data_IF_174917497071
#
_entry.id   IF_174917497071
#
_cell.length_a   1.000
_cell.length_b   1.000
_cell.length_c   1.000
_cell.angle_alpha   90.00
_cell.angle_beta   90.00
_cell.angle_gamma   90.00
#
_symmetry.space_group_name_H-M   'P 1'
#
loop_
_entity.id
_entity.type
_entity.pdbx_description
1 polymer ?
#
# COMPACT_ATOMS: atom_id res chain seq x y z
N UNK A 1 31.88 -18.30 -63.56
CA UNK A 1 32.28 -18.90 -62.16
C UNK A 1 32.39 -17.37 -61.53
N UNK A 2 32.28 -17.98 -60.36
CA UNK A 2 32.74 -17.05 -59.41
C UNK A 2 32.00 -15.68 -59.50
N UNK A 3 30.82 -15.54 -58.37
CA UNK A 3 30.74 -13.87 -57.80
C UNK A 3 29.07 -14.74 -57.43
N UNK A 4 29.25 -15.75 -56.02
CA UNK A 4 28.27 -16.06 -55.24
C UNK A 4 28.61 -16.28 -53.75
N UNK A 5 29.47 -15.65 -53.94
CA UNK A 5 30.37 -16.17 -52.10
C UNK A 5 30.81 -15.08 -51.54
N UNK A 6 29.79 -14.40 -50.65
CA UNK A 6 30.32 -13.46 -50.14
C UNK A 6 28.64 -12.47 -49.11
N UNK A 7 28.30 -13.59 -49.32
CA UNK A 7 26.98 -12.90 -48.44
C UNK A 7 26.79 -13.87 -46.91
N UNK A 8 27.35 -14.76 -46.44
CA UNK A 8 27.21 -15.47 -45.05
C UNK A 8 28.47 -15.71 -44.53
N UNK A 9 29.23 -14.64 -44.35
CA UNK A 9 29.80 -14.08 -43.26
C UNK A 9 30.02 -12.81 -42.17
N UNK A 10 28.72 -12.64 -42.57
CA UNK A 10 28.23 -11.57 -41.46
C UNK A 10 26.88 -11.58 -40.39
N UNK A 11 26.42 -12.80 -40.60
CA UNK A 11 25.51 -13.14 -39.69
C UNK A 11 26.19 -14.08 -38.30
N UNK A 12 26.98 -13.62 -37.95
CA UNK A 12 27.82 -14.33 -36.50
C UNK A 12 28.22 -13.90 -35.85
N UNK A 13 28.06 -12.50 -35.56
CA UNK A 13 28.34 -11.38 -34.60
C UNK A 13 26.99 -11.06 -33.70
N UNK A 14 26.11 -11.94 -33.44
CA UNK A 14 25.00 -11.34 -32.22
C UNK A 14 24.55 -12.68 -31.91
N UNK A 15 25.91 -13.72 -31.85
CA UNK A 15 25.58 -14.55 -30.20
C UNK A 15 25.84 -13.96 -28.95
N UNK A 16 25.08 -14.32 -28.14
CA UNK A 16 24.95 -13.72 -26.64
C UNK A 16 25.76 -14.53 -26.09
N UNK A 17 27.29 -14.85 -26.70
CA UNK A 17 28.28 -15.20 -25.86
C UNK A 17 29.16 -14.07 -24.73
N UNK A 18 28.08 -13.96 -24.11
CA UNK A 18 28.49 -13.44 -22.26
C UNK A 18 27.85 -13.71 -20.80
N UNK A 19 27.13 -14.73 -21.45
CA UNK A 19 26.16 -15.48 -19.96
C UNK A 19 27.10 -16.39 -19.58
N UNK A 20 27.87 -16.69 -18.30
CA UNK A 20 28.95 -16.98 -17.76
C UNK A 20 29.08 -18.90 -18.37
N UNK A 21 30.21 -19.55 -18.49
CA UNK A 21 30.29 -20.81 -18.67
C UNK A 21 28.99 -22.11 -17.96
N UNK A 22 28.46 -21.36 -17.49
CA UNK A 22 27.55 -22.35 -15.89
C UNK A 22 25.87 -22.05 -16.28
N UNK A 23 25.49 -21.07 -17.17
CA UNK A 23 24.04 -20.30 -16.70
C UNK A 23 23.15 -21.69 -17.14
N UNK A 24 22.43 -21.89 -16.79
CA UNK A 24 21.59 -22.94 -17.15
C UNK A 24 19.61 -22.32 -17.68
N UNK A 25 19.29 -22.73 -18.45
CA UNK A 25 18.11 -22.23 -19.31
C UNK A 25 16.99 -22.54 -18.83
N UNK A 26 15.87 -22.18 -18.65
CA UNK A 26 14.17 -22.72 -18.70
C UNK A 26 13.22 -21.36 -19.83
N UNK A 27 12.87 -22.18 -20.28
CA UNK A 27 11.98 -21.86 -21.08
C UNK A 27 10.44 -22.35 -21.32
N UNK A 28 9.34 -21.36 -21.37
CA UNK A 28 7.93 -21.59 -21.78
C UNK A 28 7.64 -20.17 -22.72
N UNK A 29 6.66 -20.86 -23.78
CA UNK A 29 6.71 -19.49 -24.51
C UNK A 29 7.39 -18.38 -25.31
N UNK A 30 7.14 -17.51 -25.17
CA UNK A 30 8.04 -16.74 -25.46
C UNK A 30 9.24 -16.07 -24.26
N UNK A 31 9.23 -16.70 -23.04
CA UNK A 31 9.92 -16.60 -21.82
C UNK A 31 11.66 -17.68 -22.27
N UNK A 32 12.48 -16.70 -22.02
CA UNK A 32 13.94 -17.46 -21.60
C UNK A 32 14.39 -16.73 -20.25
N UNK A 33 14.41 -18.13 -19.17
CA UNK A 33 15.12 -17.94 -18.42
C UNK A 33 16.61 -17.97 -18.10
N UNK A 34 17.53 -17.45 -17.75
CA UNK A 34 18.64 -18.03 -17.35
C UNK A 34 18.61 -17.65 -16.13
N UNK A 35 19.45 -18.58 -14.99
CA UNK A 35 19.75 -18.34 -13.42
C UNK A 35 20.98 -19.35 -13.96
N UNK A 36 21.69 -19.78 -12.42
CA UNK A 36 22.83 -20.33 -12.06
C UNK A 36 22.02 -21.49 -10.90
N UNK A 37 22.70 -23.07 -11.25
CA UNK A 37 22.19 -24.05 -10.12
C UNK A 37 21.57 -23.46 -8.96
N UNK A 38 22.08 -23.10 -8.38
CA UNK A 38 21.63 -22.51 -6.36
C UNK A 38 19.95 -21.64 -7.01
N UNK A 39 20.24 -21.14 -7.94
CA UNK A 39 19.03 -20.19 -8.44
C UNK A 39 17.92 -20.78 -8.82
N UNK A 40 17.60 -21.92 -9.24
CA UNK A 40 16.84 -23.05 -10.05
C UNK A 40 15.16 -22.91 -9.16
N UNK A 41 15.33 -22.95 -8.18
CA UNK A 41 14.20 -23.05 -7.39
C UNK A 41 13.54 -21.58 -8.00
N UNK A 42 14.32 -20.33 -7.78
CA UNK A 42 13.48 -18.64 -7.91
C UNK A 42 13.13 -18.67 -9.74
N UNK A 43 14.06 -19.28 -10.39
CA UNK A 43 13.67 -19.42 -11.70
C UNK A 43 12.83 -20.36 -12.28
N UNK A 44 12.57 -21.18 -11.47
CA UNK A 44 11.04 -21.74 -11.79
C UNK A 44 10.13 -21.25 -11.32
N UNK A 45 10.22 -20.05 -10.56
CA UNK A 45 8.84 -19.06 -9.79
C UNK A 45 8.96 -18.18 -10.98
N UNK A 46 10.07 -17.40 -11.31
CA UNK A 46 9.81 -16.46 -12.08
C UNK A 46 9.15 -16.84 -13.50
N UNK A 47 9.56 -17.61 -13.94
CA UNK A 47 9.07 -18.32 -14.94
C UNK A 47 7.43 -18.84 -14.86
N UNK A 48 6.87 -19.20 -14.07
CA UNK A 48 5.60 -19.26 -13.40
C UNK A 48 5.00 -18.10 -13.12
N UNK A 49 5.29 -16.66 -12.86
CA UNK A 49 4.71 -15.53 -12.83
C UNK A 49 5.33 -14.62 -14.19
N UNK A 50 6.26 -14.95 -14.69
CA UNK A 50 6.38 -14.30 -16.01
C UNK A 50 4.93 -14.54 -16.84
N UNK A 51 4.81 -16.27 -17.23
CA UNK A 51 3.67 -16.67 -18.14
C UNK A 51 2.25 -16.51 -17.52
N UNK A 52 2.08 -16.79 -15.65
CA UNK A 52 0.64 -15.89 -15.43
C UNK A 52 0.61 -14.60 -15.57
N UNK A 53 1.38 -13.76 -15.67
CA UNK A 53 1.26 -12.35 -15.63
C UNK A 53 0.96 -11.91 -17.12
N UNK A 54 1.97 -12.66 -18.02
CA UNK A 54 1.65 -12.37 -19.42
C UNK A 54 -0.17 -12.33 -20.24
N UNK A 55 -0.79 -13.66 -19.82
CA UNK A 55 -1.78 -14.43 -19.57
C UNK A 55 -2.88 -13.14 -19.01
N UNK A 56 -2.27 -12.76 -17.84
CA UNK A 56 -3.45 -11.80 -17.43
C UNK A 56 -3.39 -10.23 -17.94
N UNK A 57 -2.58 -9.59 -18.81
CA UNK A 57 -1.97 -8.84 -19.28
C UNK A 57 -2.32 -8.70 -20.52
N UNK A 58 -2.45 -10.11 -21.86
CA UNK A 58 -2.89 -10.21 -22.99
C UNK A 58 -3.75 -8.75 -23.50
N UNK A 59 -4.71 -8.52 -22.85
CA UNK A 59 -5.92 -7.48 -23.40
C UNK A 59 -5.12 -6.11 -23.61
N UNK A 60 -4.46 -5.84 -22.55
CA UNK A 60 -4.30 -4.81 -22.17
C UNK A 60 -2.28 -4.31 -22.52
N UNK A 61 -1.74 -5.21 -22.94
CA UNK A 61 -0.19 -5.08 -23.38
C UNK A 61 0.10 -6.50 -23.79
N UNK A 62 -0.32 -6.96 -25.17
CA UNK A 62 -0.04 -8.45 -25.32
C UNK A 62 1.72 -8.32 -26.00
N UNK A 63 2.36 -9.40 -25.51
CA UNK A 63 3.56 -10.10 -25.41
C UNK A 63 4.13 -9.26 -26.68
N UNK A 64 3.52 -10.27 -28.21
CA UNK A 64 3.68 -10.51 -29.05
C UNK A 64 4.84 -11.73 -29.14
N UNK A 65 5.65 -12.22 -30.72
CA UNK A 65 6.15 -13.65 -31.11
C UNK A 65 7.55 -13.20 -30.27
N UNK A 66 8.39 -12.16 -29.87
CA UNK A 66 10.01 -11.86 -29.91
C UNK A 66 10.08 -12.48 -28.08
N UNK A 67 11.18 -13.18 -28.06
CA UNK A 67 11.42 -13.20 -26.70
C UNK A 67 11.54 -12.41 -26.18
N UNK A 68 11.85 -12.98 -24.36
CA UNK A 68 11.84 -12.38 -23.57
C UNK A 68 13.01 -12.66 -22.55
N UNK A 69 13.92 -12.48 -22.59
CA UNK A 69 15.01 -12.86 -21.51
C UNK A 69 14.98 -12.61 -20.31
N UNK A 70 15.11 -13.34 -19.62
CA UNK A 70 15.43 -12.86 -17.94
C UNK A 70 16.34 -13.31 -17.63
N UNK A 71 17.17 -12.91 -16.43
CA UNK A 71 18.36 -13.01 -16.04
C UNK A 71 17.90 -13.52 -14.43
N UNK A 72 17.91 -14.65 -13.69
CA UNK A 72 18.02 -14.27 -12.38
C UNK A 72 19.35 -14.49 -12.10
N UNK A 73 19.96 -13.50 -10.85
CA UNK A 73 21.33 -13.01 -10.93
C UNK A 73 21.24 -13.36 -9.41
N UNK A 74 22.34 -14.76 -8.76
CA UNK A 74 22.78 -15.44 -7.69
C UNK A 74 23.63 -14.31 -6.95
N UNK A 75 24.50 -13.23 -7.67
CA UNK A 75 25.33 -12.17 -6.82
C UNK A 75 25.32 -11.09 -7.56
N UNK A 76 25.85 -9.82 -6.74
CA UNK A 76 25.29 -8.54 -6.58
C UNK A 76 26.57 -8.56 -7.43
N UNK A 77 27.55 -9.11 -7.90
CA UNK A 77 28.47 -8.47 -9.15
C UNK A 77 27.79 -8.97 -10.35
N UNK A 78 27.03 -10.11 -10.32
CA UNK A 78 26.30 -10.61 -11.39
C UNK A 78 25.31 -9.57 -12.17
N UNK A 79 24.78 -9.45 -11.08
CA UNK A 79 24.09 -8.54 -11.05
C UNK A 79 24.20 -6.79 -12.02
N UNK A 80 25.56 -6.73 -11.22
CA UNK A 80 25.92 -5.04 -11.78
C UNK A 80 26.90 -5.29 -12.90
N UNK A 81 27.63 -6.28 -13.13
CA UNK A 81 28.15 -6.89 -14.45
C UNK A 81 27.08 -6.18 -15.67
N UNK A 82 25.82 -7.03 -15.47
CA UNK A 82 24.88 -7.18 -16.07
C UNK A 82 24.29 -6.47 -16.65
N UNK A 83 24.04 -5.01 -15.72
CA UNK A 83 23.07 -3.42 -15.61
C UNK A 83 24.04 -2.38 -15.77
N UNK A 84 25.12 -2.79 -16.48
CA UNK A 84 26.11 -1.81 -17.17
C UNK A 84 26.48 -0.53 -16.17
N UNK A 85 26.72 -0.96 -14.87
CA UNK A 85 27.26 -0.44 -13.48
C UNK A 85 25.88 0.51 -13.12
N UNK A 86 24.80 0.18 -13.47
CA UNK A 86 23.53 0.57 -12.75
C UNK A 86 23.40 0.23 -11.52
N UNK A 87 23.94 0.14 -10.32
CA UNK A 87 23.70 -0.59 -9.14
C UNK A 87 23.21 0.21 -7.87
N UNK A 88 22.24 -0.04 -7.71
CA UNK A 88 21.66 0.76 -6.77
C UNK A 88 21.20 -0.78 -5.82
N UNK A 89 21.75 -0.86 -4.79
CA UNK A 89 21.40 -1.84 -3.65
C UNK A 89 19.72 -2.27 -3.56
N UNK A 90 18.75 -1.53 -2.97
CA UNK A 90 18.09 -1.95 -3.12
C UNK A 90 16.81 -1.90 -3.98
N UNK A 91 17.16 -1.92 -5.10
CA UNK A 91 16.59 -2.43 -6.70
C UNK A 91 16.58 -3.69 -6.94
N UNK A 92 15.55 -4.64 -6.97
CA UNK A 92 15.64 -5.82 -7.01
C UNK A 92 15.31 -6.21 -8.44
N UNK A 93 14.71 -5.67 -9.16
CA UNK A 93 14.51 -5.72 -10.63
C UNK A 93 14.93 -4.66 -11.70
N UNK A 94 15.14 -4.94 -12.53
CA UNK A 94 15.80 -3.84 -13.61
C UNK A 94 15.27 -4.39 -15.35
N UNK A 95 14.86 -3.64 -15.75
CA UNK A 95 14.29 -4.37 -17.26
C UNK A 95 15.20 -3.33 -18.50
N UNK A 96 15.44 -3.73 -19.54
CA UNK A 96 15.42 -3.20 -20.48
C UNK A 96 14.44 -3.45 -21.58
N UNK A 97 13.81 -2.63 -21.72
CA UNK A 97 12.81 -3.23 -22.70
C UNK A 97 12.88 -3.17 -23.97
N UNK A 98 13.62 -2.27 -24.72
CA UNK A 98 13.94 -2.63 -26.29
C UNK A 98 14.55 -3.71 -26.57
N UNK A 99 15.45 -4.40 -25.83
CA UNK A 99 16.08 -5.37 -25.81
C UNK A 99 14.77 -6.63 -25.29
N UNK A 100 14.23 -6.54 -24.99
CA UNK A 100 12.91 -7.72 -23.89
C UNK A 100 13.73 -8.23 -23.00
N UNK A 101 15.03 -7.67 -21.91
CA UNK A 101 15.58 -8.18 -21.21
C UNK A 101 14.67 -7.71 -19.86
N UNK A 102 15.17 -8.47 -18.72
CA UNK A 102 14.74 -8.24 -17.60
C UNK A 102 15.85 -9.05 -17.01
N UNK A 103 16.53 -7.74 -15.70
CA UNK A 103 17.70 -8.71 -14.81
C UNK A 103 16.95 -8.34 -13.47
N UNK A 104 16.78 -9.51 -12.45
CA UNK A 104 16.49 -9.91 -10.79
C UNK A 104 17.72 -10.25 -10.26
N UNK A 105 17.57 -9.71 -9.04
CA UNK A 105 18.65 -10.19 -7.99
C UNK A 105 17.59 -11.09 -7.43
N UNK A 106 18.32 -12.20 -7.20
CA UNK A 106 17.61 -13.03 -5.84
C UNK A 106 17.37 -12.31 -4.27
N UNK A 107 16.08 -12.68 -4.31
CA UNK A 107 15.72 -11.90 -2.94
C UNK A 107 16.55 -11.70 -1.73
N UNK A 108 17.28 -12.47 -1.16
CA UNK A 108 18.22 -12.67 -0.43
C UNK A 108 19.52 -11.66 -0.53
N UNK A 109 19.37 -10.90 -1.62
CA UNK A 109 20.39 -9.67 -1.93
C UNK A 109 20.09 -8.29 -1.90
N UNK A 110 18.74 -8.47 -1.66
CA UNK A 110 18.35 -7.20 -0.91
C UNK A 110 17.94 -7.28 0.27
N UNK A 111 17.86 -6.21 0.96
CA UNK A 111 18.22 -5.74 2.52
C UNK A 111 16.41 -5.55 3.16
N UNK A 112 15.91 -5.52 2.23
CA UNK A 112 14.51 -5.64 2.62
C UNK A 112 13.84 -6.50 1.72
N UNK A 113 12.88 -7.29 2.08
CA UNK A 113 11.87 -8.13 1.86
C UNK A 113 11.22 -7.67 0.15
N UNK A 114 11.17 -7.49 -0.67
CA UNK A 114 10.47 -6.98 -1.37
C UNK A 114 9.91 -7.83 -2.37
N UNK A 115 8.46 -7.22 -2.32
CA UNK A 115 7.57 -8.18 -2.75
C UNK A 115 8.03 -8.37 -4.69
N UNK A 116 8.62 -9.89 -4.40
CA UNK A 116 9.40 -10.25 -6.07
C UNK A 116 8.86 -10.83 -6.43
N UNK A 117 7.30 -11.34 -6.25
CA UNK A 117 6.46 -11.45 -7.41
C UNK A 117 6.05 -10.35 -8.06
N UNK A 118 5.49 -9.43 -7.29
CA UNK A 118 5.19 -7.61 -7.84
C UNK A 118 6.43 -7.37 -8.81
N UNK A 119 7.40 -7.38 -8.12
CA UNK A 119 8.40 -7.05 -8.95
C UNK A 119 8.42 -7.15 -10.47
N UNK A 120 8.84 -8.91 -10.60
CA UNK A 120 8.73 -9.27 -11.69
C UNK A 120 7.56 -9.24 -12.71
N UNK A 121 7.09 -8.55 -12.00
CA UNK A 121 5.54 -8.36 -12.82
C UNK A 121 5.46 -7.12 -13.34
N UNK A 122 6.13 -5.96 -12.12
CA UNK A 122 6.70 -4.82 -12.58
C UNK A 122 7.83 -4.85 -13.69
N UNK A 123 8.45 -5.39 -13.92
CA UNK A 123 9.68 -4.90 -14.91
C UNK A 123 9.21 -5.75 -16.28
N UNK A 124 8.03 -6.66 -16.37
CA UNK A 124 7.79 -7.05 -17.54
C UNK A 124 6.88 -6.53 -17.79
N UNK A 125 5.94 -5.25 -17.18
CA UNK A 125 5.40 -4.37 -17.60
C UNK A 125 6.03 -3.73 -18.54
N UNK A 126 7.05 -3.44 -18.16
CA UNK A 126 7.94 -1.94 -18.83
C UNK A 126 8.18 -2.96 -20.26
N UNK A 127 9.01 -4.14 -20.31
CA UNK A 127 9.30 -4.94 -21.62
C UNK A 127 7.99 -4.80 -22.56
N UNK A 128 6.52 -4.93 -21.93
CA UNK A 128 5.18 -5.04 -22.72
C UNK A 128 4.67 -3.97 -23.14
N UNK A 129 5.15 -2.93 -22.38
CA UNK A 129 4.73 -1.55 -22.68
C UNK A 129 5.59 -1.01 -24.16
N UNK A 130 6.90 -1.10 -24.05
CA UNK A 130 7.60 -0.95 -24.99
C UNK A 130 7.43 -1.64 -26.34
N UNK A 131 6.80 -2.72 -26.34
CA UNK A 131 6.27 -3.45 -27.39
C UNK A 131 4.94 -2.70 -28.10
N UNK A 132 4.35 -2.25 -27.33
CA UNK A 132 3.05 -1.58 -27.70
C UNK A 132 2.99 -0.43 -28.03
N UNK A 133 3.93 0.68 -27.89
CA UNK A 133 4.26 2.10 -27.70
C UNK A 133 5.65 2.82 -28.47
N UNK A 134 5.69 3.53 -28.66
CA UNK A 134 6.66 4.27 -29.23
C UNK A 134 6.92 5.03 -27.36
N UNK A 135 8.66 4.51 -27.13
CA UNK A 135 8.56 5.34 -25.94
C UNK A 135 8.82 6.53 -25.49
N UNK A 136 9.15 7.53 -26.54
CA UNK A 136 9.75 8.72 -26.65
C UNK A 136 8.11 9.85 -26.48
N UNK A 137 7.06 9.28 -26.68
CA UNK A 137 5.35 9.65 -26.51
C UNK A 137 5.55 9.13 -25.04
N UNK A 138 5.96 8.22 -24.36
CA UNK A 138 5.59 7.78 -22.72
C UNK A 138 6.24 8.83 -21.98
N UNK A 139 5.95 9.56 -21.16
CA UNK A 139 6.15 10.29 -20.12
C UNK A 139 6.55 9.62 -18.85
N UNK A 140 7.95 9.37 -17.86
CA UNK A 140 8.20 8.69 -16.83
C UNK A 140 6.70 7.97 -16.29
N UNK A 141 6.84 8.95 -15.60
CA UNK A 141 5.73 9.27 -14.72
C UNK A 141 4.38 8.36 -15.02
N UNK A 142 4.08 8.47 -16.19
CA UNK A 142 3.09 6.98 -16.71
C UNK A 142 3.20 6.09 -17.41
N UNK A 143 4.77 5.80 -17.58
CA UNK A 143 5.33 4.17 -17.60
C UNK A 143 5.31 3.71 -15.93
N UNK A 144 5.92 4.37 -15.19
CA UNK A 144 6.12 3.78 -14.28
C UNK A 144 4.83 3.36 -13.44
N UNK A 145 3.90 4.54 -13.40
CA UNK A 145 2.64 4.32 -13.26
C UNK A 145 1.70 3.09 -13.78
N UNK A 146 1.85 2.81 -14.93
CA UNK A 146 1.54 1.71 -15.60
C UNK A 146 2.01 0.70 -15.04
N UNK A 147 3.49 0.05 -15.03
CA UNK A 147 3.79 -0.56 -14.30
C UNK A 147 3.54 -1.08 -13.05
N UNK A 148 3.01 0.31 -12.17
CA UNK A 148 2.70 -0.54 -10.90
C UNK A 148 1.01 -0.68 -10.44
N UNK A 149 0.44 0.05 -11.94
CA UNK A 149 -1.11 -0.58 -11.58
C UNK A 149 -1.47 -1.70 -11.75
N UNK A 150 -0.62 -2.24 -12.98
CA UNK A 150 -0.46 -3.40 -14.07
C UNK A 150 -0.07 -4.71 -12.35
N UNK A 151 1.12 -4.34 -12.00
CA UNK A 151 2.04 -5.31 -11.26
C UNK A 151 1.15 -5.52 -9.71
N UNK A 152 0.51 -4.51 -9.37
CA UNK A 152 -0.40 -4.39 -7.94
C UNK A 152 0.47 -4.05 -6.95
N UNK A 153 1.80 -3.47 -7.22
CA UNK A 153 2.60 -3.08 -6.01
C UNK A 153 2.07 -1.30 -5.63
N UNK A 154 2.11 -1.79 -4.68
CA UNK A 154 2.18 0.08 -3.78
C UNK A 154 0.71 0.22 -3.37
N UNK A 155 -0.13 -0.74 -3.52
CA UNK A 155 -1.60 -0.17 -3.57
C UNK A 155 -2.04 0.71 -2.40
N UNK A 156 -1.52 0.18 -1.31
CA UNK A 156 -1.98 1.00 0.03
C UNK A 156 -0.91 2.16 0.37
N UNK A 157 0.09 1.72 0.31
CA UNK A 157 1.55 2.94 0.94
C UNK A 157 1.19 4.15 -0.05
N UNK A 158 1.26 4.05 -1.08
CA UNK A 158 0.89 5.57 -2.42
C UNK A 158 -0.25 6.19 -1.88
N UNK A 159 -0.84 5.87 -1.60
CA UNK A 159 -2.27 6.41 -1.59
C UNK A 159 -2.28 7.00 0.09
N UNK A 160 -1.59 6.67 1.39
CA UNK A 160 -1.83 7.58 2.33
C UNK A 160 0.08 8.60 2.07
N UNK A 161 0.55 8.03 1.15
CA UNK A 161 2.00 9.25 0.67
C UNK A 161 1.49 10.17 0.01
N UNK A 162 1.11 10.07 -1.13
CA UNK A 162 -0.23 11.29 -1.73
C UNK A 162 -1.16 12.10 -0.88
N UNK A 163 -1.38 11.29 0.05
CA UNK A 163 -2.61 12.62 1.01
C UNK A 163 -1.26 13.31 1.65
N UNK A 164 -0.17 12.28 2.32
CA UNK A 164 0.66 13.31 2.99
C UNK A 164 1.29 14.28 1.98
N UNK A 165 1.65 14.20 0.86
CA UNK A 165 2.04 15.10 0.09
C UNK A 165 1.26 16.18 -0.33
N UNK A 166 0.11 16.23 -0.21
CA UNK A 166 -0.63 17.16 -0.65
C UNK A 166 -0.94 18.01 0.74
N UNK A 167 -1.20 17.29 1.70
CA UNK A 167 -1.68 18.07 3.10
C UNK A 167 -0.15 18.98 3.64
N UNK A 168 1.02 18.70 2.89
CA UNK A 168 1.98 19.28 3.21
C UNK A 168 2.34 19.97 1.94
N UNK A 169 1.87 20.11 1.04
CA UNK A 169 1.98 21.25 -0.30
C UNK A 169 3.18 20.73 -0.66
N UNK A 170 3.74 19.50 -0.86
CA UNK A 170 5.19 18.98 -1.02
C UNK A 170 5.01 17.73 -2.68
N UNK A 171 3.70 18.12 -3.57
CA UNK A 171 3.53 17.41 -4.39
C UNK A 171 4.18 17.89 -5.53
N UNK A 172 4.77 17.26 -6.37
CA UNK A 172 6.32 17.38 -7.37
C UNK A 172 5.76 18.09 -8.71
N UNK A 173 5.94 19.15 -8.72
CA UNK A 173 5.36 20.20 -9.98
C UNK A 173 5.54 18.98 -11.13
N UNK A 174 4.43 19.11 -12.25
CA UNK A 174 4.79 18.32 -13.20
C UNK A 174 5.90 18.61 -14.06
N UNK A 175 6.37 19.74 -14.17
CA UNK A 175 7.74 20.08 -15.06
C UNK A 175 8.79 19.49 -14.46
N UNK A 176 8.63 19.37 -13.10
CA UNK A 176 10.32 18.68 -12.26
C UNK A 176 10.34 17.20 -11.88
N UNK A 177 8.77 16.39 -12.64
CA UNK A 177 8.89 15.22 -12.05
C UNK A 177 9.75 14.38 -12.91
N UNK A 178 9.79 14.85 -14.58
CA UNK A 178 10.71 13.96 -15.38
C UNK A 178 11.89 13.96 -14.51
N UNK A 179 12.26 15.30 -14.39
CA UNK A 179 14.10 14.92 -13.50
C UNK A 179 14.12 14.47 -12.62
N UNK A 180 13.48 14.30 -11.59
CA UNK A 180 13.18 13.56 -10.47
C UNK A 180 13.50 11.82 -10.39
N UNK A 181 13.06 11.43 -11.85
CA UNK A 181 13.54 10.10 -12.03
C UNK A 181 15.10 9.98 -13.27
N UNK A 182 15.62 11.27 -13.45
CA UNK A 182 17.02 11.39 -13.71
C UNK A 182 17.70 11.22 -12.74
N UNK A 183 17.54 12.19 -11.53
CA UNK A 183 19.09 12.61 -10.50
C UNK A 183 18.82 11.07 -9.67
N UNK A 184 19.36 9.72 -9.63
CA UNK A 184 19.68 9.04 -8.71
C UNK A 184 20.67 9.60 -7.37
N UNK A 185 20.11 9.50 -6.36
CA UNK A 185 20.66 9.56 -5.20
C UNK A 185 19.52 10.19 -4.18
N UNK A 186 18.51 10.62 -4.49
CA UNK A 186 17.92 10.82 -3.25
C UNK A 186 16.59 9.78 -2.91
N UNK A 187 16.79 8.91 -2.07
CA UNK A 187 15.63 7.65 -2.19
C UNK A 187 14.16 7.99 -1.53
N UNK A 188 14.22 9.02 -0.89
CA UNK A 188 12.88 9.34 -0.45
C UNK A 188 11.69 10.47 -1.38
N UNK A 189 12.93 11.09 -2.25
CA UNK A 189 12.33 11.73 -3.74
C UNK A 189 11.95 10.66 -4.71
N UNK A 190 12.46 9.14 -4.73
CA UNK A 190 12.17 8.25 -5.79
C UNK A 190 10.83 7.76 -5.01
N UNK A 191 10.57 7.74 -3.53
CA UNK A 191 8.98 7.09 -3.08
C UNK A 191 7.92 7.98 -3.59
N UNK A 192 8.57 9.73 -3.56
CA UNK A 192 7.18 10.64 -3.55
C UNK A 192 6.97 10.03 -5.12
N UNK A 193 8.00 10.00 -6.12
CA UNK A 193 7.80 10.16 -7.77
C UNK A 193 6.96 9.14 -7.87
N UNK A 194 7.37 7.82 -7.59
CA UNK A 194 6.02 6.77 -7.69
C UNK A 194 4.81 7.00 -6.86
N UNK A 195 4.83 7.19 -5.41
CA UNK A 195 3.16 7.26 -5.29
C UNK A 195 2.77 8.58 -6.14
N UNK A 196 2.98 9.52 -6.54
CA UNK A 196 2.41 10.00 -7.42
C UNK A 196 2.31 9.80 -8.81
N UNK A 197 2.88 9.35 -9.51
CA UNK A 197 2.61 8.42 -10.29
C UNK A 197 1.55 7.24 -10.75
N UNK A 198 1.82 6.70 -9.56
CA UNK A 198 0.58 6.00 -9.18
C UNK A 198 -0.88 6.28 -9.08
N UNK A 199 -0.45 7.46 -8.12
CA UNK A 199 -2.37 7.91 -8.41
C UNK A 199 -2.49 9.32 -9.19
N UNK A 200 -1.48 9.39 -10.38
CA UNK A 200 -1.93 10.32 -11.59
C UNK A 200 -2.28 9.03 -12.45
N UNK A 201 -2.12 8.05 -12.93
CA UNK A 201 -2.18 7.20 -13.49
C UNK A 201 -3.45 6.29 -12.77
N UNK A 202 -3.72 6.34 -11.37
CA UNK A 202 -5.04 5.55 -11.50
C UNK A 202 -6.31 6.94 -11.76
N UNK A 203 -5.77 8.17 -11.22
CA UNK A 203 -6.56 9.32 -11.81
C UNK A 203 -7.13 9.42 -13.38
N UNK A 204 -6.31 9.21 -13.99
CA UNK A 204 -6.35 9.15 -15.40
C UNK A 204 -7.09 8.09 -16.11
N UNK A 205 -6.76 6.44 -15.58
CA UNK A 205 -7.64 5.58 -15.46
C UNK A 205 -8.89 5.53 -15.28
N UNK A 206 -9.15 6.31 -13.93
CA UNK A 206 -10.74 6.34 -13.61
C UNK A 206 -11.29 7.79 -14.29
N UNK A 207 -11.01 8.70 -15.10
CA UNK A 207 -11.82 9.72 -15.95
C UNK A 207 -11.75 9.13 -16.96
N UNK A 208 -11.37 8.18 -17.92
CA UNK A 208 -11.03 7.58 -18.94
C UNK A 208 -12.02 6.36 -18.83
N UNK A 209 -11.88 5.80 -18.05
CA UNK A 209 -12.22 4.12 -17.88
C UNK A 209 -11.20 3.47 -18.79
N UNK A 210 -11.75 2.00 -18.33
CA UNK A 210 -10.24 1.30 -18.87
C UNK A 210 -10.22 1.15 -20.02
N UNK A 211 -11.06 0.74 -20.62
CA UNK A 211 -11.50 0.42 -22.04
C UNK A 211 -10.37 1.93 -22.89
N UNK A 212 -11.06 3.34 -22.62
CA UNK A 212 -10.58 4.25 -23.09
C UNK A 212 -9.08 4.41 -22.68
N UNK A 213 -8.89 4.26 -21.29
CA UNK A 213 -7.39 4.34 -21.19
C UNK A 213 -6.10 3.62 -21.67
N UNK A 214 -6.39 2.18 -22.18
CA UNK A 214 -5.82 1.40 -22.74
C UNK A 214 -5.80 1.53 -24.52
N UNK A 215 -7.07 2.52 -24.81
CA UNK A 215 -7.18 3.16 -26.28
C UNK A 215 -6.35 4.16 -26.39
N UNK A 216 -5.93 4.90 -25.37
CA UNK A 216 -4.94 6.33 -25.59
C UNK A 216 -3.56 5.93 -24.94
N UNK A 217 -3.25 5.17 -24.22
CA UNK A 217 -2.11 4.30 -24.23
C UNK A 217 -1.62 3.13 -25.51
N UNK A 218 -2.32 2.66 -26.30
CA UNK A 218 -2.04 2.02 -27.70
C UNK A 218 -1.89 3.35 -28.59
N UNK A 219 -2.43 4.28 -28.67
CA UNK A 219 -1.95 5.60 -29.65
C UNK A 219 -0.95 6.38 -29.18
N UNK A 220 -0.54 6.22 -28.06
CA UNK A 220 0.86 6.70 -27.77
C UNK A 220 2.34 6.16 -28.97
N UNK A 221 1.87 4.73 -29.42
CA UNK A 221 2.62 4.49 -30.29
C UNK A 221 3.23 5.20 -31.33
N UNK A 222 2.38 6.44 -31.88
CA UNK A 222 1.90 7.31 -33.31
C UNK A 222 2.05 8.61 -32.51
N UNK A 223 1.67 8.94 -31.38
CA UNK A 223 1.29 10.38 -30.74
C UNK A 223 1.91 10.32 -29.50
N UNK A 224 2.37 11.96 -29.30
CA UNK A 224 2.61 11.79 -27.84
C UNK A 224 1.42 11.94 -26.92
N UNK A 225 1.78 11.83 -25.75
CA UNK A 225 0.87 11.59 -24.59
C UNK A 225 0.43 12.74 -24.58
N UNK A 226 1.04 14.30 -25.14
CA UNK A 226 0.09 15.83 -24.92
C UNK A 226 -1.37 16.18 -26.06
N UNK A 227 -0.83 15.38 -27.07
CA UNK A 227 -2.12 14.85 -28.25
C UNK A 227 -2.80 14.02 -27.70
N UNK A 228 -2.53 12.93 -27.56
CA UNK A 228 -3.57 11.57 -26.28
C UNK A 228 -4.57 12.70 -25.83
N UNK A 229 -4.04 12.77 -24.69
CA UNK A 229 -4.89 13.63 -23.80
C UNK A 229 -5.85 15.08 -24.20
N UNK A 230 -5.01 15.32 -25.28
CA UNK A 230 -6.12 16.99 -25.94
C UNK A 230 -7.29 16.26 -26.90
N UNK A 231 -7.07 15.29 -27.41
CA UNK A 231 -7.97 14.22 -28.36
C UNK A 231 -8.89 13.84 -27.03
N UNK A 232 -8.52 12.93 -26.06
CA UNK A 232 -9.66 12.37 -25.33
C UNK A 232 -10.30 13.25 -24.19
N UNK A 233 -9.43 13.56 -23.47
CA UNK A 233 -9.97 14.57 -22.20
C UNK A 233 -10.00 16.25 -22.13
N UNK A 234 -9.80 16.71 -23.63
CA UNK A 234 -9.34 18.21 -24.14
C UNK A 234 -8.84 19.01 -22.93
N UNK A 235 -7.97 18.61 -22.47
CA UNK A 235 -6.83 18.63 -21.67
C UNK A 235 -5.35 18.43 -22.14
N UNK A 236 -5.00 20.13 -21.87
CA UNK A 236 -3.12 19.77 -21.79
C UNK A 236 -2.49 19.24 -20.86
N UNK A 237 -1.32 19.02 -20.49
CA UNK A 237 -0.83 18.38 -19.17
C UNK A 237 -0.85 18.59 -17.87
N UNK A 238 -0.75 20.20 -18.34
CA UNK A 238 -0.61 20.53 -17.04
C UNK A 238 -1.83 20.86 -16.53
N UNK A 239 -3.23 20.90 -17.00
CA UNK A 239 -4.51 21.11 -16.83
C UNK A 239 -5.11 19.68 -16.33
N UNK A 240 -4.51 18.77 -16.82
CA UNK A 240 -4.84 16.99 -16.20
C UNK A 240 -4.02 17.11 -14.82
N UNK A 241 -2.69 17.70 -14.55
CA UNK A 241 -2.11 17.59 -13.72
C UNK A 241 -2.82 18.45 -12.26
N UNK A 242 -3.84 19.54 -13.02
CA UNK A 242 -3.88 20.46 -12.30
C UNK A 242 -5.65 20.37 -11.27
N UNK A 243 -6.00 19.39 -12.50
CA UNK A 243 -7.31 18.12 -12.01
C UNK A 243 -6.46 17.42 -11.22
N UNK A 244 -5.54 16.58 -11.26
CA UNK A 244 -5.40 15.75 -10.40
C UNK A 244 -4.90 16.13 -9.04
N UNK A 245 -4.63 16.98 -8.87
CA UNK A 245 -4.14 17.94 -7.43
C UNK A 245 -5.42 18.33 -6.98
N UNK A 246 -6.66 18.54 -7.31
CA UNK A 246 -7.66 19.80 -7.16
C UNK A 246 -8.65 17.80 -6.68
N UNK A 247 -8.18 17.05 -7.29
CA UNK A 247 -8.90 15.71 -6.59
C UNK A 247 -8.17 15.21 -5.65
N UNK A 248 -7.00 15.86 -5.04
CA UNK A 248 -6.15 14.79 -3.73
C UNK A 248 -7.33 15.18 -2.55
N UNK A 249 -7.83 16.29 -2.60
CA UNK A 249 -8.33 16.38 -1.01
C UNK A 249 -9.67 15.41 -0.60
N UNK A 250 -9.84 14.40 -1.60
CA UNK A 250 -10.56 13.29 -1.24
C UNK A 250 -9.90 12.41 -0.67
N UNK A 251 -8.58 12.54 -1.09
CA UNK A 251 -7.60 11.29 0.04
C UNK A 251 -7.61 12.19 0.89
N UNK A 252 -7.11 13.33 1.38
CA UNK A 252 -6.98 13.95 2.62
C UNK A 252 -7.93 13.64 3.39
N UNK A 253 -9.14 13.89 2.57
CA UNK A 253 -10.08 13.42 3.72
C UNK A 253 -10.24 12.08 4.13
N UNK A 254 -10.47 11.00 3.30
CA UNK A 254 -10.00 9.69 3.70
C UNK A 254 -9.33 9.36 4.85
N UNK A 255 -7.86 9.64 4.77
CA UNK A 255 -6.46 10.00 5.36
C UNK A 255 -7.22 10.47 6.49
N UNK A 256 -7.60 11.57 6.74
CA UNK A 256 -7.73 12.35 7.84
C UNK A 256 -9.01 11.44 8.70
N UNK A 257 -9.73 10.40 8.32
CA UNK A 257 -10.94 9.43 9.10
C UNK A 257 -10.43 8.59 9.25
N UNK A 258 -9.23 7.40 8.56
CA UNK A 258 -8.71 7.03 8.93
C UNK A 258 -7.59 6.59 9.69
N UNK A 259 -6.75 7.77 10.25
CA UNK A 259 -5.18 7.86 10.79
C UNK A 259 -6.04 8.50 12.07
N UNK A 260 -7.24 7.98 12.51
CA UNK A 260 -7.57 8.29 13.97
C UNK A 260 -7.90 9.08 14.75
N UNK A 261 -6.78 10.51 13.78
CA UNK A 261 -7.07 11.29 15.22
C UNK A 261 -8.14 12.55 15.45
N UNK A 262 -9.52 12.23 14.66
CA UNK A 262 -10.64 13.19 14.75
C UNK A 262 -11.32 12.36 15.41
N UNK A 263 -11.87 10.94 14.45
CA UNK A 263 -13.12 10.58 15.21
C UNK A 263 -12.93 9.81 16.74
N UNK A 264 -12.09 9.03 17.35
CA UNK A 264 -11.84 8.76 18.40
C UNK A 264 -11.46 9.54 19.34
N UNK A 265 -10.74 10.59 19.02
CA UNK A 265 -10.88 12.10 20.03
C UNK A 265 -12.19 12.39 20.30
N UNK A 266 -12.66 12.66 19.36
CA UNK A 266 -14.44 13.25 19.38
C UNK A 266 -14.96 12.11 20.18
N UNK A 267 -15.18 10.80 19.63
CA UNK A 267 -15.56 9.99 20.60
C UNK A 267 -15.22 9.56 21.89
N UNK A 268 -14.00 10.31 22.20
CA UNK A 268 -13.48 10.02 23.97
C UNK A 268 -13.96 11.33 24.35
N UNK A 269 -14.29 12.21 23.55
CA UNK A 269 -14.82 13.66 24.24
C UNK A 269 -16.03 13.63 23.95
N UNK A 270 -16.90 12.75 23.24
CA UNK A 270 -18.64 12.80 23.46
C UNK A 270 -18.45 11.68 24.79
N UNK A 271 -17.78 10.66 25.01
CA UNK A 271 -17.74 9.80 25.88
C UNK A 271 -17.72 10.33 27.26
N UNK A 272 -16.53 11.08 27.50
CA UNK A 272 -16.33 11.87 28.54
C UNK A 272 -17.10 12.89 28.96
N UNK A 273 -17.43 13.82 27.68
CA UNK A 273 -18.98 14.77 28.51
C UNK A 273 -20.35 13.80 29.09
N UNK A 274 -20.46 12.71 28.37
CA UNK A 274 -21.62 12.26 28.98
C UNK A 274 -21.21 11.44 30.06
N UNK A 275 -19.98 11.14 30.57
CA UNK A 275 -19.67 10.64 31.96
C UNK A 275 -19.90 11.90 32.62
N UNK A 276 -18.89 12.53 32.80
CA UNK A 276 -19.34 13.97 33.73
C UNK A 276 -20.57 14.33 33.99
N UNK A 277 -21.39 14.39 32.34
CA UNK A 277 -23.30 14.48 32.77
C UNK A 277 -23.44 13.97 33.84
N UNK A 278 -23.47 12.70 33.37
CA UNK A 278 -23.72 11.17 34.30
C UNK A 278 -23.43 11.70 35.84
N UNK A 279 -22.03 11.68 36.01
CA UNK A 279 -22.11 11.58 37.00
C UNK A 279 -22.19 13.09 37.81
N UNK A 280 -22.02 14.47 37.20
CA UNK A 280 -23.45 15.48 37.81
C UNK A 280 -24.61 15.16 38.36
N UNK A 281 -25.26 14.31 37.23
CA UNK A 281 -26.82 13.81 37.67
C UNK A 281 -26.77 12.89 38.58
N UNK A 282 -25.98 12.05 39.01
CA UNK A 282 -25.94 11.06 40.00
C UNK A 282 -25.65 11.43 41.79
N UNK A 283 -24.40 12.78 41.68
CA UNK A 283 -24.65 13.36 42.75
C UNK A 283 -25.67 15.19 42.90
N UNK A 284 -26.63 15.25 42.18
CA UNK A 284 -28.00 15.62 42.52
C UNK A 284 -28.70 14.63 43.12
N UNK A 285 -28.70 13.86 42.75
CA UNK A 285 -29.58 13.00 43.09
C UNK A 285 -29.58 11.83 44.71
N UNK A 286 -28.20 11.52 44.59
CA UNK A 286 -27.03 11.76 45.95
C UNK A 286 -27.93 12.40 47.16
N UNK A 287 -27.39 14.11 47.08
CA UNK A 287 -27.52 15.18 47.86
C UNK A 287 -29.04 15.32 47.90
N UNK A 288 -30.18 14.88 47.28
CA UNK A 288 -31.79 15.04 47.39
C UNK A 288 -31.65 13.91 48.32
N UNK A 289 -31.38 12.58 48.51
CA UNK A 289 -31.36 11.40 49.15
C UNK A 289 -30.67 11.64 50.36
N UNK A 290 -29.58 12.95 50.42
CA UNK A 290 -28.80 12.63 52.28
C UNK A 290 -30.01 13.62 52.49
N UNK A 291 -30.52 14.94 51.72
CA UNK A 291 -31.46 15.55 52.87
C UNK A 291 -32.45 14.95 52.85
N UNK A 292 -33.40 14.20 52.02
CA UNK A 292 -34.28 13.05 52.61
C UNK A 292 -34.21 12.22 53.49
N UNK A 293 -33.24 12.11 53.58
CA UNK A 293 -32.54 10.88 54.71
C UNK A 293 -32.16 11.36 56.33
N UNK A 294 -32.04 12.90 56.01
CA UNK A 294 -31.65 13.77 57.02
C UNK A 294 -32.94 14.36 57.23
N UNK A 295 -34.29 14.51 56.79
CA UNK A 295 -35.11 14.79 57.20
C UNK A 295 -36.36 13.63 57.55
N UNK A 296 -36.07 12.10 57.23
CA UNK A 296 -36.51 11.28 57.92
C UNK A 296 -35.54 11.06 58.92
N UNK A 297 -34.86 10.99 59.10
CA UNK A 297 -34.14 10.34 60.34
C UNK A 297 -32.73 11.32 60.88
N UNK A 298 -33.21 12.67 60.91
CA UNK A 298 -32.76 14.19 61.84
C UNK A 298 -32.94 14.16 62.93
N UNK A 299 -34.77 14.05 62.77
CA UNK A 299 -36.00 13.79 64.08
C UNK A 299 -35.48 12.57 65.53
N UNK A 300 -34.61 11.89 64.82
CA UNK A 300 -34.49 10.46 66.21
C UNK A 300 -33.10 11.09 66.94
N UNK A 301 -33.62 12.10 67.34
CA UNK A 301 -32.54 12.57 68.91
C UNK A 301 -32.85 10.90 69.85
N UNK A 302 -31.38 10.69 70.25
CA UNK A 302 -31.13 10.13 71.07
C UNK A 302 -31.51 9.72 72.68
N UNK A 303 -33.03 10.44 72.71
CA UNK A 303 -33.86 10.51 73.45
C UNK A 303 -34.73 9.77 73.87
N UNK A 304 -34.73 8.86 72.70
CA UNK A 304 -36.11 7.38 72.86
C UNK A 304 -35.42 6.16 73.23
N UNK A 305 -34.33 5.96 73.71
CA UNK A 305 -34.39 4.60 74.66
C UNK A 305 -35.34 4.45 75.25
N UNK A 306 -36.16 3.90 75.83
CA UNK A 306 -37.00 3.15 76.62
C UNK A 306 -35.99 3.12 78.18
N UNK A 307 -36.76 4.30 78.88
CA UNK A 307 -36.18 3.62 80.84
C UNK A 307 -36.72 2.61 81.30
N UNK A 308 -35.36 2.31 81.01
CA UNK A 308 -35.07 0.49 82.21
C UNK A 308 -36.14 0.84 83.30
N UNK A 309 -36.48 1.60 83.91
CA UNK A 309 -36.98 1.31 85.30
C UNK A 309 -38.55 1.33 85.12
N UNK A 310 -39.09 1.24 83.67
CA UNK A 310 -41.18 0.65 83.85
C UNK A 310 -41.37 -0.74 83.89
N UNK A 311 -40.27 -1.50 84.72
CA UNK A 311 -40.37 -3.01 84.69
C UNK A 311 -40.27 -3.52 86.07
N UNK A 312 -40.31 -2.72 87.18
CA UNK A 312 -40.08 -3.11 88.31
C UNK A 312 -41.17 -2.04 89.14
N UNK A 313 -42.42 -3.35 89.78
CA UNK A 313 -43.29 -3.25 91.45
C UNK A 313 -44.71 -3.21 90.29
N UNK A 314 -45.32 -4.39 89.73
CA UNK A 314 -46.81 -4.64 90.54
C UNK A 314 -46.60 -6.20 91.40
N UNK A 315 -46.61 -6.23 92.36
CA UNK A 315 -46.90 -7.35 93.38
C UNK A 315 -48.33 -7.48 93.10
N UNK A 316 -47.92 -8.71 92.36
CA UNK A 316 -49.15 -9.80 91.95
C UNK A 316 -49.31 -10.62 93.29
N UNK A 317 -50.09 -10.62 94.28
CA UNK A 317 -50.02 -11.69 95.67
C UNK A 317 -50.36 -13.29 95.33
N UNK A 318 -50.40 -13.44 94.33
CA UNK A 318 -51.06 -15.14 93.48
C UNK A 318 -49.84 -16.09 92.91
N UNK A 319 -48.55 -15.64 93.25
CA UNK A 319 -47.61 -16.47 92.87
C UNK A 319 -47.52 -17.51 93.90
N UNK A 320 -48.08 -19.28 93.91
CA UNK A 320 -47.17 -20.14 94.72
C UNK A 320 -45.92 -20.69 94.88
N UNK A 321 -45.32 -20.23 95.69
CA UNK A 321 -43.84 -20.40 96.59
C UNK A 321 -43.92 -22.41 95.85
N UNK A 322 -42.63 -22.25 95.08
CA UNK A 322 -42.07 -23.64 94.58
C UNK A 322 -40.55 -23.80 94.88
N UNK A 323 -39.77 -23.55 95.85
CA UNK A 323 -38.76 -24.11 96.32
C UNK A 323 -39.17 -25.55 96.69
N UNK A 324 -39.18 -26.68 95.64
CA UNK A 324 -38.73 -28.20 95.71
C UNK A 324 -37.53 -28.25 95.53
N UNK A 325 -36.37 -28.77 96.20
CA UNK A 325 -34.94 -29.56 96.02
C UNK A 325 -34.84 -30.95 95.70
N UNK A 326 -35.94 -31.64 95.22
CA UNK A 326 -36.05 -32.51 94.92
C UNK A 326 -36.29 -33.35 92.94
N UNK A 327 -36.22 -31.89 92.53
CA UNK A 327 -36.23 -32.50 90.59
C UNK A 327 -34.44 -32.28 90.22
N UNK A 328 -33.79 -32.98 90.97
CA UNK A 328 -32.23 -33.49 90.41
C UNK A 328 -32.23 -34.69 90.25
#
# INVERSE_FOLDING_TARGET
MIRRLAILLCALLLSPCFLAAHALTLTDQNFVVHYNEPEEALAKRTLDVLVTASKEFESSLPAGPEPITVVVCGTIQEFAQLARGYTMPNVLGLAFPERGLILLKSPELVREPADYRGTVRHELVHVLLARNVNMDNVPRWLNEGIAMVLSGEFRYESTARVAQMYLSGKTIDYRNLEYVFLAPGRELEFGDAYAQSLSMTRFLLRKLGEEEFWRMVHSLKTEPLSTALRTRLNMNEIEFYDAWVRSLWKFALVFSLVSGFSVFQLMALLTFAAYIRKRRRGQRLLREWETEEAEMYGDVTSDDAPDESEWMDEDDPSCPDYDDPRLR
#
